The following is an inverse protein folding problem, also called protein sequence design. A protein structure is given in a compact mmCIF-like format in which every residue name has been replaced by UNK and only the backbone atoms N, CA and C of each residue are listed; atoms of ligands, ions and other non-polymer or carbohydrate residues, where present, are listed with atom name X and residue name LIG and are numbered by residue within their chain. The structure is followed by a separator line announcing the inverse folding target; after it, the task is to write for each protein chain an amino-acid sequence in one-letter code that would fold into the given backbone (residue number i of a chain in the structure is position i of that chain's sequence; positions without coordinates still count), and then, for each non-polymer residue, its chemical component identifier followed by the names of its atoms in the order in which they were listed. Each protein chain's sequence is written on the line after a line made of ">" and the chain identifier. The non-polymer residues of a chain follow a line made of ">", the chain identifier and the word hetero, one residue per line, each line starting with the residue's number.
data_IF_921245808074
#
_entry.id   IF_921245808074
#
_cell.length_a   1.000
_cell.length_b   1.000
_cell.length_c   1.000
_cell.angle_alpha   90.00
_cell.angle_beta   90.00
_cell.angle_gamma   90.00
#
_symmetry.space_group_name_H-M   'P 1'
#
loop_
_entity.id
_entity.type
_entity.pdbx_description
1 polymer ?
#
# COMPACT_ATOMS: atom_id res chain seq x y z
N UNK A 1 38.60 -46.08 -12.74
CA UNK A 1 38.20 -45.41 -11.80
C UNK A 1 37.51 -43.78 -11.64
N UNK A 2 37.14 -43.92 -13.51
CA UNK A 2 36.04 -42.37 -13.41
C UNK A 2 34.88 -42.79 -14.10
N UNK A 3 34.19 -44.06 -13.89
CA UNK A 3 32.75 -44.22 -13.87
C UNK A 3 32.05 -43.76 -13.02
N UNK A 4 32.56 -44.28 -11.55
CA UNK A 4 32.19 -43.88 -10.16
C UNK A 4 31.74 -42.96 -9.73
N UNK A 5 32.74 -42.26 -10.12
CA UNK A 5 32.90 -40.35 -10.00
C UNK A 5 31.19 -39.33 -11.00
N UNK A 6 31.06 -40.24 -11.87
CA UNK A 6 29.96 -39.42 -13.16
C UNK A 6 28.81 -40.30 -11.93
N UNK A 7 28.58 -41.59 -11.83
CA UNK A 7 26.98 -41.90 -11.08
C UNK A 7 27.12 -41.05 -9.78
N UNK A 8 28.37 -41.10 -8.83
CA UNK A 8 27.77 -39.88 -7.25
C UNK A 8 27.80 -38.72 -8.20
N UNK A 9 27.77 -38.02 -8.98
CA UNK A 9 27.52 -36.49 -9.29
C UNK A 9 26.23 -36.39 -10.12
N UNK A 10 25.61 -37.71 -10.67
CA UNK A 10 24.03 -37.25 -11.09
C UNK A 10 23.18 -37.89 -9.63
N UNK A 11 23.34 -38.76 -8.89
CA UNK A 11 22.80 -38.53 -8.09
C UNK A 11 22.82 -37.95 -6.78
N UNK A 12 23.55 -36.69 -6.27
CA UNK A 12 24.04 -35.92 -5.29
C UNK A 12 22.81 -34.62 -6.37
N UNK A 13 22.83 -34.90 -7.68
CA UNK A 13 21.70 -33.72 -8.41
C UNK A 13 20.30 -33.60 -8.69
N UNK A 14 20.04 -35.49 -8.53
CA UNK A 14 18.75 -35.51 -8.21
C UNK A 14 18.00 -35.63 -6.87
N UNK A 15 19.17 -35.53 -5.76
CA UNK A 15 18.85 -35.17 -4.34
C UNK A 15 18.62 -33.92 -4.19
N UNK A 16 19.90 -33.23 -4.85
CA UNK A 16 19.64 -31.73 -4.48
C UNK A 16 18.71 -31.08 -5.33
N UNK A 17 17.89 -31.58 -6.23
CA UNK A 17 16.77 -31.23 -7.05
C UNK A 17 15.45 -31.44 -6.12
N UNK A 18 15.15 -32.36 -5.54
CA UNK A 18 14.27 -32.83 -4.58
C UNK A 18 14.14 -31.45 -3.63
N UNK A 19 15.69 -31.64 -2.79
CA UNK A 19 15.98 -30.84 -1.38
C UNK A 19 15.67 -28.94 -1.83
N UNK A 20 15.70 -28.53 -3.11
CA UNK A 20 15.61 -27.26 -3.75
C UNK A 20 14.04 -26.77 -4.02
N UNK A 21 13.59 -28.10 -4.39
CA UNK A 21 11.99 -27.87 -4.90
C UNK A 21 11.33 -27.85 -3.38
N UNK A 22 11.47 -28.25 -2.39
CA UNK A 22 10.99 -28.50 -1.15
C UNK A 22 11.48 -26.94 -0.54
N UNK A 23 12.49 -26.38 -0.70
CA UNK A 23 13.52 -25.31 -0.31
C UNK A 23 12.72 -23.79 -0.82
N UNK A 24 12.38 -24.52 -2.51
CA UNK A 24 11.34 -23.04 -2.91
C UNK A 24 10.01 -23.04 -2.96
N UNK A 25 9.26 -24.37 -2.05
CA UNK A 25 8.18 -24.69 -2.17
C UNK A 25 7.45 -23.91 -0.73
N UNK A 26 8.36 -24.16 0.52
CA UNK A 26 8.68 -23.74 1.45
C UNK A 26 8.85 -21.82 1.31
N UNK A 27 9.42 -21.60 0.99
CA UNK A 27 10.01 -20.36 0.47
C UNK A 27 8.51 -19.37 0.45
N UNK A 28 8.06 -20.07 -0.90
CA UNK A 28 6.75 -19.88 -1.31
C UNK A 28 5.64 -19.82 -0.52
N UNK A 29 5.57 -20.49 0.56
CA UNK A 29 4.53 -21.20 1.09
C UNK A 29 4.40 -20.03 2.15
N UNK A 30 5.95 -19.47 3.06
CA UNK A 30 6.21 -17.94 3.38
C UNK A 30 5.81 -16.57 2.64
N UNK A 31 5.99 -16.67 1.64
CA UNK A 31 5.79 -15.33 1.19
C UNK A 31 4.24 -15.57 0.90
N UNK A 32 2.93 -16.22 0.15
CA UNK A 32 1.96 -16.82 0.68
C UNK A 32 1.22 -15.92 1.63
N UNK A 33 1.65 -16.57 2.41
CA UNK A 33 1.11 -16.07 4.12
C UNK A 33 1.41 -14.83 4.44
N UNK A 34 3.15 -14.40 4.34
CA UNK A 34 3.20 -12.97 4.45
C UNK A 34 2.45 -12.36 3.61
N UNK A 35 2.35 -12.41 2.33
CA UNK A 35 0.99 -11.80 1.38
C UNK A 35 -0.61 -11.55 2.24
N UNK A 36 -1.03 -12.76 2.47
CA UNK A 36 -2.16 -12.90 2.61
C UNK A 36 -2.14 -11.99 3.93
N UNK A 37 -1.28 -12.31 5.18
CA UNK A 37 -1.52 -11.17 6.24
C UNK A 37 -1.51 -9.75 6.17
N UNK A 38 -0.17 -9.22 5.20
CA UNK A 38 -0.13 -7.88 4.59
C UNK A 38 -1.16 -7.34 4.31
N UNK A 39 -1.59 -8.20 3.39
CA UNK A 39 -3.29 -7.87 2.63
C UNK A 39 -4.44 -7.94 3.77
N UNK A 40 -4.44 -8.57 4.85
CA UNK A 40 -6.00 -8.14 5.40
C UNK A 40 -5.43 -6.98 6.57
N UNK A 41 -4.35 -7.16 7.00
CA UNK A 41 -3.70 -5.79 8.15
C UNK A 41 -4.16 -4.64 7.13
N UNK A 42 -3.86 -4.75 5.73
CA UNK A 42 -4.09 -3.04 5.11
C UNK A 42 -5.80 -3.02 4.80
N UNK A 43 -6.09 -4.07 4.71
CA UNK A 43 -7.78 -4.06 4.38
C UNK A 43 -8.41 -3.48 5.94
N UNK A 44 -8.14 -3.93 6.86
CA UNK A 44 -8.31 -3.14 8.48
C UNK A 44 -8.15 -1.98 8.49
N UNK A 45 -6.69 -1.38 8.04
CA UNK A 45 -6.33 -0.21 8.57
C UNK A 45 -7.50 1.25 7.09
N UNK A 46 -7.58 0.48 5.87
CA UNK A 46 -8.54 1.27 5.42
C UNK A 46 -9.86 1.09 5.50
N UNK A 47 -10.26 0.17 6.03
CA UNK A 47 -11.45 0.52 6.71
C UNK A 47 -11.65 1.14 7.89
N UNK A 48 -10.68 1.30 8.83
CA UNK A 48 -10.60 2.50 10.00
C UNK A 48 -10.46 4.00 9.21
N UNK A 49 -9.56 3.46 8.55
CA UNK A 49 -9.62 5.13 7.73
C UNK A 49 -11.04 5.24 6.98
N UNK A 50 -11.48 4.73 6.39
CA UNK A 50 -12.53 5.14 5.92
C UNK A 50 -14.11 5.20 6.65
N UNK A 51 -13.82 4.88 8.12
CA UNK A 51 -14.85 5.31 9.26
C UNK A 51 -14.31 6.44 9.74
N UNK A 52 -12.88 7.04 9.77
CA UNK A 52 -12.49 8.17 10.41
C UNK A 52 -12.96 8.98 9.51
N UNK A 53 -12.72 9.03 8.07
CA UNK A 53 -13.63 9.83 7.05
C UNK A 53 -14.83 10.34 7.26
N UNK A 54 -15.52 9.13 7.66
CA UNK A 54 -17.09 9.54 7.75
C UNK A 54 -17.61 9.99 8.98
N UNK A 55 -17.01 9.64 10.33
CA UNK A 55 -17.10 10.63 11.52
C UNK A 55 -16.75 12.02 10.92
N UNK A 56 -15.34 12.56 10.38
CA UNK A 56 -15.09 13.74 9.82
C UNK A 56 -16.03 14.75 8.75
N UNK A 57 -16.81 13.35 8.12
CA UNK A 57 -17.74 14.67 7.47
C UNK A 57 -19.06 14.62 8.19
N UNK A 58 -19.63 13.67 9.23
CA UNK A 58 -20.14 13.81 10.41
C UNK A 58 -20.02 15.09 11.29
N UNK A 59 -18.71 15.28 11.64
CA UNK A 59 -18.87 16.35 12.74
C UNK A 59 -18.41 17.70 11.89
N UNK A 60 -18.02 17.92 10.26
CA UNK A 60 -18.12 19.06 10.04
C UNK A 60 -19.73 19.47 9.68
N UNK A 61 -20.55 18.39 9.29
CA UNK A 61 -21.83 18.84 8.88
C UNK A 61 -22.86 19.03 10.26
N UNK A 62 -22.68 18.82 11.62
CA UNK A 62 -22.75 19.18 12.62
C UNK A 62 -22.42 20.53 13.44
N UNK A 63 -21.21 20.88 12.52
CA UNK A 63 -20.58 22.07 13.19
C UNK A 63 -21.03 23.43 12.27
N UNK A 64 -21.47 22.70 11.28
CA UNK A 64 -22.27 24.00 10.53
C UNK A 64 -23.49 23.95 10.40
N UNK A 65 -24.34 23.03 11.46
CA UNK A 65 -25.69 22.90 11.84
C UNK A 65 -25.59 23.92 12.83
N UNK A 66 -24.41 23.58 13.24
CA UNK A 66 -24.62 24.82 15.05
C UNK A 66 -24.23 26.18 14.17
N UNK A 67 -23.39 26.43 12.97
CA UNK A 67 -23.04 27.45 12.98
C UNK A 67 -24.68 28.53 12.65
N UNK A 68 -25.04 27.67 11.96
CA UNK A 68 -26.31 28.34 11.66
C UNK A 68 -27.33 28.07 12.27
N UNK A 69 -27.53 27.44 13.14
CA UNK A 69 -28.00 27.49 14.01
C UNK A 69 -28.16 29.13 15.71
N UNK A 70 -26.79 29.36 15.77
CA UNK A 70 -26.36 30.81 16.22
C UNK A 70 -26.60 31.45 15.44
N UNK A 71 -26.50 31.65 14.20
CA UNK A 71 -26.97 32.74 13.48
C UNK A 71 -28.03 32.96 13.40
N UNK A 72 -28.99 32.13 13.30
CA UNK A 72 -30.74 32.58 13.30
C UNK A 72 -30.67 33.02 14.72
N UNK A 73 -30.45 32.33 15.77
CA UNK A 73 -30.34 32.70 17.35
C UNK A 73 -30.34 34.06 17.53
N UNK A 74 -29.02 34.31 16.58
CA UNK A 74 -28.16 36.17 17.10
C UNK A 74 -29.34 37.07 16.10
N UNK A 75 -29.80 36.81 14.76
CA UNK A 75 -30.75 37.01 14.20
C UNK A 75 -32.21 37.36 14.89
N UNK A 76 -32.63 36.54 15.27
CA UNK A 76 -34.09 36.59 15.88
C UNK A 76 -34.17 37.76 17.35
N UNK A 77 -32.86 37.72 18.19
CA UNK A 77 -32.42 38.37 19.21
C UNK A 77 -32.42 40.03 18.49
N UNK A 78 -31.58 39.93 17.86
CA UNK A 78 -31.16 41.31 17.10
C UNK A 78 -32.54 42.00 16.55
N UNK A 79 -33.51 41.38 15.74
CA UNK A 79 -34.97 41.63 15.58
C UNK A 79 -35.58 41.68 16.63
N UNK A 80 -35.77 41.20 17.23
CA UNK A 80 -36.96 41.85 18.75
C UNK A 80 -36.07 42.86 19.03
N UNK A 81 -34.74 42.72 19.92
CA UNK A 81 -34.21 43.84 20.57
C UNK A 81 -34.38 45.31 19.26
N UNK A 82 -34.06 45.16 18.33
CA UNK A 82 -34.92 46.71 17.14
C UNK A 82 -35.90 46.89 17.18
N UNK A 83 -37.08 45.84 17.12
CA UNK A 83 -38.44 46.21 17.40
C UNK A 83 -39.02 46.45 18.60
N UNK A 84 -38.44 46.12 20.01
CA UNK A 84 -38.47 46.60 21.17
C UNK A 84 -38.43 48.41 21.16
N UNK A 85 -36.80 48.81 20.36
CA UNK A 85 -36.33 49.96 20.43
C UNK A 85 -36.54 50.63 19.76
N UNK A 86 -37.73 50.41 18.75
CA UNK A 86 -38.41 51.32 17.51
C UNK A 86 -37.23 51.25 16.35
N UNK A 87 -36.51 50.74 16.08
CA UNK A 87 -35.31 50.53 15.64
C UNK A 87 -35.29 49.55 14.15
N UNK A 88 -36.02 50.56 12.94
CA UNK A 88 -35.80 49.81 11.75
C UNK A 88 -35.44 50.25 10.44
N UNK A 89 -35.28 49.31 9.71
CA UNK A 89 -34.93 50.30 8.05
C UNK A 89 -33.30 49.73 8.01
N UNK A 90 -32.24 50.42 6.64
CA UNK A 90 -31.71 49.57 6.31
C UNK A 90 -30.65 49.07 7.64
N UNK A 91 -30.27 49.67 8.44
CA UNK A 91 -29.06 49.33 9.56
C UNK A 91 -29.57 47.69 10.14
N UNK A 92 -30.66 47.61 10.44
CA UNK A 92 -31.08 46.33 11.03
C UNK A 92 -31.39 45.42 9.91
N UNK A 93 -31.51 45.63 8.32
CA UNK A 93 -30.88 44.99 7.47
C UNK A 93 -29.82 44.09 7.06
N UNK A 94 -28.84 45.24 7.39
CA UNK A 94 -27.42 44.91 7.14
C UNK A 94 -27.06 44.29 8.23
N UNK A 95 -27.00 44.68 9.45
CA UNK A 95 -26.95 43.59 10.56
C UNK A 95 -27.42 42.32 10.48
N UNK A 96 -28.37 41.98 10.47
CA UNK A 96 -29.34 40.60 9.52
C UNK A 96 -28.27 39.64 9.02
N UNK A 97 -28.26 40.92 7.65
CA UNK A 97 -26.90 39.52 6.53
C UNK A 97 -25.69 40.05 7.26
N UNK A 98 -25.27 40.74 7.62
CA UNK A 98 -23.95 40.43 8.09
C UNK A 98 -23.94 39.21 9.22
N UNK A 99 -24.84 39.18 9.97
CA UNK A 99 -24.76 37.21 10.45
C UNK A 99 -25.03 36.36 9.66
N UNK A 100 -25.50 36.43 8.71
CA UNK A 100 -25.77 35.33 7.58
C UNK A 100 -24.13 35.35 6.90
N UNK A 101 -23.55 36.36 7.22
CA UNK A 101 -22.11 36.25 6.12
C UNK A 101 -21.36 36.10 7.10
N UNK A 102 -21.22 35.82 8.27
CA UNK A 102 -20.88 35.10 8.74
C UNK A 102 -20.93 34.00 9.20
N UNK A 103 -22.17 33.74 9.08
CA UNK A 103 -22.27 31.87 9.39
C UNK A 103 -21.33 31.47 8.05
N UNK A 104 -22.51 31.64 6.96
CA UNK A 104 -21.65 31.72 5.49
C UNK A 104 -19.78 31.28 5.46
N UNK A 105 -18.95 32.16 6.08
CA UNK A 105 -17.78 32.55 6.01
C UNK A 105 -17.57 31.47 7.31
N UNK A 106 -18.32 30.96 8.44
CA UNK A 106 -17.81 29.95 9.37
C UNK A 106 -17.96 28.71 8.45
N UNK A 107 -19.23 28.49 7.87
CA UNK A 107 -19.27 27.40 7.04
C UNK A 107 -18.17 26.67 6.11
N UNK A 108 -17.55 27.96 5.45
CA UNK A 108 -16.89 27.65 4.51
C UNK A 108 -15.53 27.20 4.65
N UNK A 109 -14.84 27.25 6.11
CA UNK A 109 -14.02 27.00 6.65
C UNK A 109 -13.83 25.62 7.40
N UNK A 110 -15.38 25.43 7.89
CA UNK A 110 -15.34 24.19 7.72
C UNK A 110 -15.13 23.10 6.80
N UNK A 111 -15.76 23.28 5.37
CA UNK A 111 -15.73 22.98 4.11
C UNK A 111 -14.22 22.60 4.19
N UNK A 112 -13.69 23.64 3.75
CA UNK A 112 -12.23 23.97 3.65
C UNK A 112 -11.29 22.61 4.60
N UNK A 113 -11.93 22.81 5.73
CA UNK A 113 -10.74 22.28 6.69
C UNK A 113 -11.27 20.61 6.81
N UNK A 114 -12.44 19.98 6.66
CA UNK A 114 -13.01 18.75 6.04
C UNK A 114 -12.71 18.06 5.09
N UNK A 115 -12.44 18.93 4.18
CA UNK A 115 -11.32 18.57 2.55
C UNK A 115 -10.16 18.25 2.69
N UNK A 116 -9.95 19.10 3.71
CA UNK A 116 -8.14 18.80 3.93
C UNK A 116 -7.98 17.42 4.63
N UNK A 117 -8.40 17.44 5.76
CA UNK A 117 -8.71 16.36 6.56
C UNK A 117 -9.41 14.98 5.20
N UNK A 118 -9.51 14.97 4.47
CA UNK A 118 -10.53 14.27 3.93
C UNK A 118 -9.40 13.67 2.75
N UNK A 119 -8.72 15.03 2.33
CA UNK A 119 -7.40 14.62 1.33
C UNK A 119 -6.76 13.89 1.79
N UNK A 120 -6.21 14.30 3.29
CA UNK A 120 -5.09 13.46 3.95
C UNK A 120 -5.31 12.14 4.34
N UNK A 121 -6.53 11.81 4.92
CA UNK A 121 -6.87 10.57 5.02
C UNK A 121 -7.14 9.45 3.38
N UNK A 122 -6.86 10.58 2.45
CA UNK A 122 -7.57 9.58 1.04
C UNK A 122 -5.72 9.39 0.92
N UNK A 123 -5.02 9.81 1.31
CA UNK A 123 -3.50 9.80 1.04
C UNK A 123 -2.92 8.61 2.00
N UNK A 124 -3.58 8.45 3.28
CA UNK A 124 -2.86 7.75 4.01
C UNK A 124 -3.36 5.89 3.76
N UNK A 125 -5.00 5.96 2.99
CA UNK A 125 -4.96 5.16 2.78
C UNK A 125 -4.13 4.32 0.86
N UNK A 126 -4.01 5.34 0.58
CA UNK A 126 -2.43 4.93 -0.50
C UNK A 126 -1.40 4.61 0.05
N UNK A 127 -1.00 5.17 1.29
CA UNK A 127 0.09 4.94 1.93
C UNK A 127 0.23 2.96 2.20
N UNK A 128 -0.98 2.84 3.07
CA UNK A 128 -1.72 1.74 3.53
C UNK A 128 -1.35 0.74 2.19
N UNK A 129 -1.82 1.13 1.46
CA UNK A 129 -1.67 -0.14 0.04
C UNK A 129 0.05 -0.21 -0.19
N UNK A 130 0.75 1.17 -0.32
CA UNK A 130 2.15 0.78 -0.65
C UNK A 130 2.74 0.41 0.33
N UNK A 131 2.74 0.55 1.29
CA UNK A 131 2.92 -0.38 2.73
C UNK A 131 2.62 -1.83 2.84
N UNK A 132 2.10 -2.32 2.46
CA UNK A 132 1.80 -3.63 2.58
C UNK A 132 2.19 -4.08 1.25
N UNK A 133 2.34 -3.50 0.02
CA UNK A 133 3.10 -4.21 -1.29
C UNK A 133 4.81 -4.09 -0.91
N UNK A 134 5.21 -3.37 0.04
CA UNK A 134 6.26 -3.23 0.06
C UNK A 134 6.24 -4.46 1.11
N UNK A 135 5.98 -4.72 2.00
CA UNK A 135 5.89 -6.31 3.35
C UNK A 135 5.45 -7.21 2.44
N UNK A 136 5.12 -7.19 0.98
CA UNK A 136 4.91 -8.44 0.22
C UNK A 136 6.45 -8.61 -0.67
N UNK A 137 6.73 -7.24 -0.96
CA UNK A 137 8.07 -7.55 -1.94
C UNK A 137 9.18 -7.98 -0.75
N UNK A 138 9.24 -7.79 0.31
CA UNK A 138 10.39 -7.44 1.68
C UNK A 138 10.45 -9.76 1.22
N UNK A 139 9.62 -10.41 1.46
CA UNK A 139 9.66 -11.65 0.92
C UNK A 139 10.12 -12.04 -0.56
N UNK A 140 11.25 -12.66 -0.42
CA UNK A 140 11.97 -12.98 -1.92
C UNK A 140 11.37 -14.26 -2.09
N UNK A 141 10.47 -14.28 -3.46
CA UNK A 141 9.71 -15.73 -4.08
C UNK A 141 10.83 -16.67 -4.56
N UNK A 142 11.33 -17.75 -4.12
CA UNK A 142 11.17 -18.68 -5.04
C UNK A 142 11.07 -18.93 -6.54
N UNK A 143 11.85 -18.93 -7.27
CA UNK A 143 11.30 -19.68 -8.69
C UNK A 143 11.64 -21.21 -8.30
N UNK A 144 10.74 -21.88 -8.81
CA UNK A 144 10.01 -23.62 -8.67
C UNK A 144 11.68 -23.77 -9.72
N UNK A 145 12.51 -24.78 -9.52
CA UNK A 145 13.61 -25.07 -10.12
C UNK A 145 12.53 -25.97 -11.49
N UNK A 146 12.90 -25.67 -12.42
CA UNK A 146 12.29 -26.47 -14.20
C UNK A 146 13.03 -27.48 -14.25
N UNK A 147 12.53 -28.65 -14.88
CA UNK A 147 13.16 -29.61 -14.86
C UNK A 147 14.42 -28.71 -16.61
N UNK A 148 13.96 -27.82 -16.98
CA UNK A 148 15.18 -27.23 -18.14
C UNK A 148 15.74 -26.39 -17.84
N UNK A 149 15.94 -26.01 -16.32
CA UNK A 149 16.93 -24.76 -15.98
C UNK A 149 18.02 -26.00 -15.23
N UNK A 150 17.47 -26.61 -14.85
CA UNK A 150 18.55 -28.07 -14.49
C UNK A 150 19.32 -29.05 -15.64
N UNK A 151 18.47 -29.09 -16.39
CA UNK A 151 19.28 -29.87 -17.96
C UNK A 151 20.08 -28.80 -18.48
N UNK A 152 20.12 -27.44 -18.17
CA UNK A 152 20.93 -26.31 -19.15
C UNK A 152 22.52 -26.59 -18.09
N UNK A 153 21.98 -26.33 -16.97
CA UNK A 153 23.09 -26.45 -16.13
C UNK A 153 24.20 -28.07 -15.94
N UNK A 154 23.29 -28.91 -16.22
CA UNK A 154 23.94 -30.32 -16.29
C UNK A 154 24.57 -30.26 -17.74
N UNK A 155 24.19 -29.39 -18.69
CA UNK A 155 24.96 -29.48 -20.13
C UNK A 155 25.98 -28.80 -19.75
N UNK A 156 25.53 -27.15 -19.24
CA UNK A 156 26.95 -26.16 -19.28
C UNK A 156 28.25 -27.36 -18.78
N UNK A 157 27.92 -28.17 -17.76
CA UNK A 157 29.31 -28.50 -16.64
C UNK A 157 29.51 -29.75 -17.56
N UNK A 158 28.92 -30.70 -18.61
CA UNK A 158 29.34 -31.46 -19.43
C UNK A 158 30.54 -31.16 -20.31
N UNK A 159 29.61 -29.69 -20.82
CA UNK A 159 30.71 -29.19 -21.94
C UNK A 159 31.64 -28.63 -22.10
N UNK A 160 31.45 -28.04 -20.59
CA UNK A 160 32.74 -27.44 -20.03
C UNK A 160 34.14 -28.39 -19.55
N UNK A 161 33.33 -29.38 -18.80
CA UNK A 161 34.63 -30.76 -18.77
C UNK A 161 34.87 -31.44 -19.88
N UNK A 162 34.17 -31.63 -21.26
CA UNK A 162 34.84 -32.03 -22.70
C UNK A 162 35.53 -31.06 -23.17
N UNK A 163 35.52 -29.67 -23.34
CA UNK A 163 36.25 -28.56 -23.82
C UNK A 163 38.18 -28.64 -23.12
N UNK A 164 37.91 -28.32 -21.57
CA UNK A 164 38.51 -28.72 -21.02
C UNK A 164 39.60 -29.78 -21.34
N UNK A 165 39.04 -31.22 -21.28
CA UNK A 165 40.07 -32.23 -21.92
C UNK A 165 40.34 -32.08 -23.21
N UNK A 166 39.87 -31.76 -23.97
CA UNK A 166 40.35 -31.37 -25.97
C UNK A 166 41.45 -30.57 -25.64
N UNK A 167 41.55 -29.31 -24.73
CA UNK A 167 42.58 -28.71 -24.51
C UNK A 167 43.63 -29.02 -24.36
N UNK A 168 43.55 -30.01 -23.01
CA UNK A 168 44.75 -30.48 -22.49
C UNK A 168 45.17 -31.21 -23.40
N UNK A 169 44.63 -32.45 -24.32
CA UNK A 169 44.97 -33.17 -25.35
C UNK A 169 45.37 -32.30 -26.49
N UNK A 170 45.11 -31.45 -26.63
CA UNK A 170 45.89 -30.14 -27.75
C UNK A 170 46.99 -29.43 -26.90
N UNK A 171 47.18 -29.48 -25.91
CA UNK A 171 48.41 -29.27 -24.94
C UNK A 171 49.41 -30.38 -24.95
N UNK A 172 48.96 -31.44 -25.07
CA UNK A 172 49.85 -33.03 -24.78
C UNK A 172 50.46 -33.28 -26.24
N UNK A 173 49.47 -32.40 -27.80
CA UNK A 173 49.89 -32.71 -28.73
C UNK A 173 51.31 -31.79 -29.53
N UNK A 174 50.63 -30.45 -28.61
CA UNK A 174 52.20 -29.38 -28.93
C UNK A 174 53.28 -29.21 -28.13
N UNK A 175 53.75 -30.30 -27.23
CA UNK A 175 54.32 -30.47 -26.56
C UNK A 175 55.66 -31.38 -27.18
N UNK A 176 56.21 -31.26 -28.31
CA UNK A 176 57.33 -31.65 -29.06
C UNK A 176 57.88 -30.76 -29.50
#
# INVERSE_FOLDING_TARGET
>A
MALTSFAVGAAKEVAGYQAEKSAANDQNQLYRENAARANQNARDQQFQTQQRMLQEQEKGAAEKIDTMREAREAKATATVGAGEAGVSGLSVDALLAEFDGRAAAANDRVDQNTDWTMNQLNNEMKGIRSNAEDRINSVQRSATPSFFNTGLKIAGVGLDSYNDFKVAERDRARGR
#
